data_IF_400879310062
#
_entry.id   IF_400879310062
#
_cell.length_a   1.000
_cell.length_b   1.000
_cell.length_c   1.000
_cell.angle_alpha   90.00
_cell.angle_beta   90.00
_cell.angle_gamma   90.00
#
_symmetry.space_group_name_H-M   'P 1'
#
loop_
_entity.id
_entity.type
_entity.pdbx_description
1 polymer ?
#
# COMPACT_ATOMS: atom_id res chain seq x y z
N UNK A 1 24.45 -26.60 1.18
CA UNK A 1 24.29 -25.97 0.06
C UNK A 1 24.18 -24.41 0.90
N UNK A 2 24.61 -23.29 -0.04
CA UNK A 2 24.67 -22.13 0.37
C UNK A 2 22.89 -21.60 0.78
N UNK A 3 22.42 -21.01 1.34
CA UNK A 3 20.75 -20.60 1.48
C UNK A 3 20.56 -19.54 0.16
N UNK A 4 19.40 -19.50 -0.33
CA UNK A 4 19.55 -18.48 -1.89
C UNK A 4 19.77 -17.12 -0.85
N UNK A 5 19.79 -16.11 -1.58
CA UNK A 5 20.06 -15.03 -0.41
C UNK A 5 19.17 -13.44 -1.78
N UNK A 6 18.33 -12.44 -0.81
CA UNK A 6 17.36 -11.62 -1.59
C UNK A 6 18.12 -10.45 -1.15
N UNK A 7 18.00 -9.46 -2.04
CA UNK A 7 17.77 -7.74 -1.09
C UNK A 7 16.59 -7.35 -2.12
N UNK A 8 16.07 -6.69 -0.72
CA UNK A 8 14.38 -6.04 -1.52
C UNK A 8 14.42 -4.35 -0.63
N UNK A 9 14.04 -3.61 -1.03
CA UNK A 9 14.18 -1.90 -0.89
C UNK A 9 12.90 -1.19 -1.44
N UNK A 10 11.54 -1.13 0.00
CA UNK A 10 10.48 -0.52 -0.33
C UNK A 10 11.07 1.26 -0.22
N UNK A 11 10.51 2.08 -1.40
CA UNK A 11 10.37 3.26 -1.46
C UNK A 11 9.57 3.82 -0.52
N UNK A 12 10.67 5.24 0.51
CA UNK A 12 10.13 6.09 1.83
C UNK A 12 8.61 6.94 1.23
N UNK A 13 8.22 6.57 0.11
CA UNK A 13 6.86 6.96 -0.06
C UNK A 13 5.41 6.62 0.17
N UNK A 14 5.35 6.80 1.97
CA UNK A 14 4.19 6.40 2.58
C UNK A 14 4.33 4.95 2.67
N UNK A 15 3.75 4.99 4.35
CA UNK A 15 3.68 3.05 4.76
C UNK A 15 3.65 2.30 3.64
N UNK A 16 2.34 2.48 2.72
CA UNK A 16 2.08 1.25 1.78
C UNK A 16 2.82 0.56 1.50
N UNK A 17 4.03 0.94 0.57
CA UNK A 17 5.07 0.13 0.18
C UNK A 17 6.26 -0.83 1.60
N UNK A 18 5.76 -0.06 2.31
CA UNK A 18 6.71 -0.97 3.67
C UNK A 18 5.53 -2.31 3.55
N UNK A 19 4.43 -2.19 4.02
CA UNK A 19 2.96 -2.92 4.52
C UNK A 19 3.28 -3.75 3.46
N UNK A 20 3.42 -3.52 1.81
CA UNK A 20 3.36 -4.65 1.01
C UNK A 20 4.10 -5.22 0.81
N UNK A 21 5.36 -5.19 1.03
CA UNK A 21 6.56 -6.00 1.36
C UNK A 21 6.40 -6.98 2.20
N UNK A 22 5.80 -6.88 3.38
CA UNK A 22 5.96 -7.69 4.30
C UNK A 22 5.43 -9.24 4.02
N UNK A 23 3.85 -9.31 3.42
CA UNK A 23 3.42 -10.32 2.54
C UNK A 23 4.98 -11.13 2.05
N UNK A 24 5.10 -10.39 1.02
CA UNK A 24 6.46 -10.98 -0.02
C UNK A 24 7.59 -11.33 0.40
N UNK A 25 8.29 -10.45 1.82
CA UNK A 25 9.21 -10.89 2.33
C UNK A 25 9.08 -12.57 3.35
N UNK A 26 7.95 -12.83 3.81
CA UNK A 26 7.42 -13.70 4.70
C UNK A 26 7.15 -14.66 3.05
N UNK A 27 6.71 -14.77 2.19
CA UNK A 27 6.77 -15.87 1.66
C UNK A 27 7.74 -16.17 0.55
N UNK A 28 9.39 -15.07 0.55
CA UNK A 28 10.55 -15.80 0.60
C UNK A 28 11.04 -16.08 1.31
N UNK A 29 10.98 -16.09 2.74
CA UNK A 29 11.29 -17.02 3.99
C UNK A 29 10.74 -18.26 3.74
N UNK A 30 9.28 -18.67 3.71
CA UNK A 30 8.60 -19.70 3.34
C UNK A 30 9.60 -20.63 2.82
N UNK A 31 9.99 -20.13 1.38
CA UNK A 31 10.22 -20.40 0.18
C UNK A 31 12.29 -20.50 0.07
N UNK A 32 12.54 -20.41 1.62
CA UNK A 32 13.48 -20.89 2.40
C UNK A 32 14.66 -19.79 2.13
N UNK A 33 14.53 -18.68 1.40
CA UNK A 33 15.34 -17.48 1.16
C UNK A 33 16.08 -16.55 2.20
N UNK A 34 17.08 -16.18 2.70
CA UNK A 34 18.07 -15.71 3.23
C UNK A 34 17.54 -13.85 2.75
N UNK A 35 16.70 -13.17 3.82
CA UNK A 35 15.93 -11.86 2.77
C UNK A 35 16.61 -10.42 4.09
N UNK A 36 17.41 -9.97 3.06
CA UNK A 36 17.93 -8.53 3.49
C UNK A 36 16.84 -7.27 3.24
N UNK A 37 16.63 -6.70 4.23
CA UNK A 37 15.44 -5.21 3.71
C UNK A 37 16.99 -3.88 3.68
N UNK A 38 16.83 -3.56 2.67
CA UNK A 38 17.40 -1.94 2.87
C UNK A 38 16.84 -1.12 2.66
N UNK A 39 16.66 -0.10 4.01
CA UNK A 39 15.76 0.98 4.20
C UNK A 39 16.21 1.87 5.28
N UNK A 40 15.47 2.88 5.94
CA UNK A 40 15.75 3.39 6.81
C UNK A 40 14.20 4.21 7.61
N UNK A 41 14.52 4.56 9.30
CA UNK A 41 13.45 5.22 9.52
C UNK A 41 12.02 4.52 9.27
N UNK A 42 11.05 5.01 9.47
CA UNK A 42 9.32 4.72 9.90
C UNK A 42 9.20 3.41 9.06
N UNK A 43 10.12 3.35 7.86
CA UNK A 43 9.76 1.95 7.04
C UNK A 43 10.76 1.11 8.11
N UNK A 44 11.62 1.13 8.45
CA UNK A 44 12.64 0.30 9.09
C UNK A 44 11.54 -0.65 10.32
N UNK A 45 11.16 0.59 10.78
CA UNK A 45 10.35 0.32 12.43
C UNK A 45 9.30 -0.87 11.95
N UNK A 46 8.39 -0.71 11.53
CA UNK A 46 7.47 -1.39 10.59
C UNK A 46 8.04 -2.66 10.15
N UNK A 47 8.73 -2.78 9.27
CA UNK A 47 9.56 -3.92 8.79
C UNK A 47 10.28 -4.76 10.17
N UNK A 48 10.82 -4.32 10.89
CA UNK A 48 11.33 -5.08 12.17
C UNK A 48 10.44 -5.76 13.01
N UNK A 49 9.40 -5.08 12.70
CA UNK A 49 8.15 -5.29 14.01
C UNK A 49 7.61 -6.65 13.72
N UNK A 50 7.17 -6.64 12.00
CA UNK A 50 6.63 -7.79 11.50
C UNK A 50 7.91 -8.65 11.12
N UNK A 51 8.89 -8.36 11.26
CA UNK A 51 9.97 -9.11 10.31
C UNK A 51 11.23 -9.47 10.94
N UNK A 52 11.27 -9.94 12.21
CA UNK A 52 12.08 -9.97 13.40
C UNK A 52 13.32 -10.90 12.61
N UNK A 53 13.32 -11.55 12.22
CA UNK A 53 14.24 -12.86 11.54
C UNK A 53 14.95 -12.29 10.32
N UNK A 54 14.55 -11.38 9.50
CA UNK A 54 15.28 -10.09 8.40
C UNK A 54 16.26 -9.47 9.37
N UNK A 55 17.31 -10.11 8.16
CA UNK A 55 18.71 -8.67 8.16
C UNK A 55 18.10 -7.29 7.35
N UNK A 56 18.61 -6.73 8.08
CA UNK A 56 18.35 -4.86 8.00
C UNK A 56 20.12 -4.41 7.52
N UNK A 57 19.74 -3.71 6.33
CA UNK A 57 20.86 -3.00 5.88
C UNK A 57 20.13 -1.07 5.64
N UNK A 58 21.18 -0.80 6.17
CA UNK A 58 20.87 1.33 5.70
C UNK A 58 20.98 1.79 4.36
N UNK A 59 19.60 1.96 3.93
CA UNK A 59 19.64 2.77 2.54
C UNK A 59 19.12 4.12 3.44
N UNK A 60 19.15 5.51 2.53
CA UNK A 60 19.05 6.20 2.44
C UNK A 60 17.47 6.25 2.09
N UNK A 61 16.55 7.10 2.16
CA UNK A 61 15.45 7.28 1.55
C UNK A 61 15.77 8.44 0.12
N UNK A 62 14.30 8.98 -0.49
CA UNK A 62 14.54 9.81 -1.29
C UNK A 62 14.10 11.14 -0.32
N UNK A 63 13.32 10.60 0.96
CA UNK A 63 13.29 12.26 1.20
C UNK A 63 12.49 13.18 0.84
N UNK A 64 11.53 12.27 0.19
CA UNK A 64 10.44 14.11 -0.73
C UNK A 64 9.71 14.64 0.11
N UNK A 65 9.48 15.82 -0.17
CA UNK A 65 8.40 16.57 0.84
C UNK A 65 7.41 16.86 0.09
N UNK A 66 6.24 17.23 0.56
CA UNK A 66 4.88 17.22 0.16
C UNK A 66 4.70 19.10 0.12
N UNK A 67 3.44 18.75 -0.88
CA UNK A 67 3.19 20.60 -0.44
C UNK A 67 1.92 20.42 0.14
N UNK A 68 2.28 21.70 1.24
CA UNK A 68 0.77 22.02 1.95
C UNK A 68 -0.75 21.96 1.59
N UNK A 69 -0.52 22.64 -0.09
CA UNK A 69 -1.68 22.71 -0.91
C UNK A 69 -1.66 21.99 -1.84
N UNK A 70 -2.54 21.11 -2.14
CA UNK A 70 -2.57 19.79 -3.17
C UNK A 70 -2.32 20.83 -4.73
N UNK A 71 -2.61 21.60 -5.05
CA UNK A 71 -2.64 22.53 -6.44
C UNK A 71 -1.11 22.70 -6.63
N UNK A 72 -0.40 23.18 -5.75
CA UNK A 72 1.14 23.38 -5.79
C UNK A 72 2.20 21.94 -5.78
N UNK A 73 1.51 20.88 -5.73
CA UNK A 73 2.29 19.49 -5.66
C UNK A 73 3.43 19.30 -7.08
N UNK A 74 2.88 19.45 -7.90
CA UNK A 74 3.29 19.21 -9.62
C UNK A 74 4.85 20.23 -9.16
N UNK A 75 4.65 21.47 -9.03
CA UNK A 75 5.50 22.61 -8.94
C UNK A 75 6.97 22.12 -8.16
N UNK A 76 5.95 21.77 -6.72
CA UNK A 76 7.09 21.17 -5.61
C UNK A 76 7.79 19.80 -5.79
N UNK A 77 7.24 18.76 -6.84
CA UNK A 77 7.90 17.83 -7.34
C UNK A 77 8.63 17.98 -8.28
N UNK A 78 8.98 19.08 -9.15
CA UNK A 78 9.39 19.68 -9.89
C UNK A 78 10.86 20.09 -9.56
N UNK A 79 10.60 20.48 -8.73
CA UNK A 79 11.58 21.57 -8.03
C UNK A 79 12.57 20.39 -6.86
N UNK A 80 12.06 19.29 -6.71
CA UNK A 80 12.80 17.93 -6.13
C UNK A 80 13.53 17.08 -7.11
N UNK A 81 12.91 17.12 -8.47
CA UNK A 81 14.22 16.85 -9.72
C UNK A 81 15.26 16.34 -9.38
N UNK A 82 16.14 17.09 -8.76
CA UNK A 82 17.49 16.98 -9.28
C UNK A 82 17.89 16.02 -7.71
N UNK A 83 17.14 16.18 -6.72
CA UNK A 83 17.23 15.06 -5.54
C UNK A 83 17.16 13.88 -5.69
N UNK A 84 15.65 13.71 -6.57
CA UNK A 84 15.50 12.72 -7.11
C UNK A 84 16.28 12.07 -8.00
N UNK A 85 16.92 12.66 -8.58
CA UNK A 85 17.96 12.15 -9.80
C UNK A 85 19.25 11.05 -8.81
N UNK A 86 19.69 12.60 -8.04
CA UNK A 86 20.75 12.24 -6.79
C UNK A 86 20.37 10.89 -6.11
N UNK A 87 19.28 10.21 -5.65
CA UNK A 87 19.17 9.61 -4.95
C UNK A 87 18.71 8.27 -5.78
N UNK A 88 18.14 8.29 -6.86
CA UNK A 88 18.69 7.41 -7.64
C UNK A 88 20.22 6.77 -8.09
N UNK A 89 21.37 7.50 -8.69
CA UNK A 89 22.24 7.32 -8.84
C UNK A 89 23.07 6.87 -7.66
N UNK A 90 22.46 7.87 -6.10
CA UNK A 90 23.17 7.10 -4.68
C UNK A 90 22.54 5.56 -4.62
N UNK A 91 21.23 5.18 -4.42
CA UNK A 91 20.63 3.94 -4.36
C UNK A 91 21.44 2.70 -5.29
N UNK A 92 21.90 3.28 -6.60
CA UNK A 92 22.23 2.60 -7.71
C UNK A 92 23.68 1.89 -6.95
N UNK A 93 24.34 3.19 -6.86
CA UNK A 93 26.24 2.82 -6.37
C UNK A 93 26.09 1.88 -4.89
N UNK A 94 24.96 2.48 -3.94
CA UNK A 94 25.23 1.88 -2.50
C UNK A 94 24.76 -0.18 -3.21
N UNK A 95 23.81 -0.15 -3.53
CA UNK A 95 23.76 -1.58 -4.37
C UNK A 95 24.79 -2.11 -4.92
N UNK A 96 25.68 -1.51 -6.17
CA UNK A 96 27.02 -2.70 -6.38
C UNK A 96 27.71 -2.85 -5.31
N UNK A 97 27.57 -1.77 -4.10
CA UNK A 97 29.05 -2.08 -2.69
C UNK A 97 28.40 -3.38 -2.12
N UNK A 98 26.78 -3.10 -2.04
CA UNK A 98 26.35 -4.15 -1.01
C UNK A 98 26.65 -5.82 -1.59
N UNK A 99 26.44 -5.32 -2.92
CA UNK A 99 26.21 -7.77 -3.91
C UNK A 99 27.73 -7.59 -3.44
N UNK A 100 28.87 -6.37 -4.25
CA UNK A 100 29.82 -7.12 -3.45
C UNK A 100 30.23 -8.02 -1.98
N UNK A 101 29.53 -6.92 -1.24
CA UNK A 101 30.09 -7.88 -0.04
C UNK A 101 28.96 -8.80 0.20
N UNK A 102 27.68 -8.94 -0.16
CA UNK A 102 26.83 -9.76 0.58
C UNK A 102 26.33 -11.11 -0.33
N UNK A 103 26.78 -10.77 -1.85
CA UNK A 103 26.62 -11.25 -3.07
C UNK A 103 25.01 -12.25 -3.46
N UNK A 104 24.18 -11.15 -3.44
CA UNK A 104 22.93 -11.32 -3.51
C UNK A 104 22.16 -11.70 -4.52
N UNK A 105 21.04 -13.24 -4.73
CA UNK A 105 20.68 -13.95 -5.89
C UNK A 105 19.89 -13.61 -6.48
N UNK A 106 18.74 -12.39 -5.85
CA UNK A 106 18.24 -11.43 -6.37
C UNK A 106 17.73 -10.22 -6.09
N UNK A 107 17.25 -9.48 -6.71
CA UNK A 107 17.13 -7.92 -6.24
C UNK A 107 15.74 -7.85 -6.47
N UNK A 108 14.88 -7.05 -5.39
CA UNK A 108 13.28 -6.78 -5.37
C UNK A 108 13.50 -5.18 -4.70
N UNK A 109 13.35 -3.94 -6.12
CA UNK A 109 12.83 -2.89 -6.15
C UNK A 109 11.75 -2.62 -5.76
N UNK A 110 11.09 -2.16 -4.68
CA UNK A 110 9.46 -1.48 -4.60
C UNK A 110 9.56 0.15 -5.27
N UNK A 111 9.47 0.01 -6.31
CA UNK A 111 9.82 1.82 -6.71
C UNK A 111 10.90 2.48 -6.57
N UNK A 112 11.89 1.71 -6.73
CA UNK A 112 13.18 2.21 -6.64
C UNK A 112 14.16 2.11 -7.68
N UNK A 113 13.85 3.18 -8.92
CA UNK A 113 14.46 3.08 -10.05
C UNK A 113 15.85 2.69 -10.33
N UNK A 114 16.87 3.09 -9.26
CA UNK A 114 18.39 2.88 -8.90
C UNK A 114 18.39 1.29 -8.23
N UNK A 115 17.70 0.95 -7.82
CA UNK A 115 17.96 -0.36 -7.13
C UNK A 115 17.95 -1.87 -7.97
N UNK A 116 18.69 -1.57 -8.93
CA UNK A 116 19.20 -3.04 -9.67
C UNK A 116 20.47 -3.20 -10.32
N UNK A 117 20.85 -4.38 -10.26
CA UNK A 117 22.52 -4.96 -10.46
C UNK A 117 22.36 -5.67 -12.50
N UNK A 118 23.57 -4.56 -12.89
CA UNK A 118 23.41 -5.66 -14.12
C UNK A 118 23.69 -7.10 -14.01
N UNK A 119 23.97 -8.26 -13.51
CA UNK A 119 24.60 -9.30 -13.49
C UNK A 119 23.53 -10.08 -12.49
N UNK A 120 22.93 -9.43 -11.67
CA UNK A 120 21.59 -10.01 -11.23
C UNK A 120 20.60 -10.00 -11.22
N UNK A 121 19.59 -10.97 -11.30
CA UNK A 121 18.31 -10.44 -11.65
C UNK A 121 17.80 -9.46 -10.88
N UNK A 122 17.27 -8.66 -11.32
CA UNK A 122 16.18 -7.73 -10.58
C UNK A 122 15.27 -7.09 -11.08
N UNK A 123 14.31 -7.06 -10.22
CA UNK A 123 12.75 -7.12 -9.95
C UNK A 123 12.14 -5.70 -9.80
N UNK A 124 11.39 -4.89 -10.70
CA UNK A 124 10.64 -3.69 -10.27
C UNK A 124 9.12 -4.22 -10.03
N UNK A 125 8.89 -3.90 -8.71
CA UNK A 125 7.64 -3.92 -8.33
C UNK A 125 6.97 -2.22 -8.43
N UNK A 126 5.56 -2.67 -9.17
CA UNK A 126 4.72 -1.24 -9.43
C UNK A 126 3.72 -1.44 -9.85
N UNK A 127 2.41 -0.81 -9.19
CA UNK A 127 0.91 -0.70 -9.67
C UNK A 127 0.84 -0.01 -10.57
N UNK A 128 1.90 1.28 -10.85
CA UNK A 128 1.67 2.53 -11.51
C UNK A 128 2.81 2.14 -12.97
N UNK A 129 2.49 1.67 -13.78
CA UNK A 129 3.16 1.89 -15.08
C UNK A 129 2.53 3.15 -15.85
N UNK A 130 1.40 3.56 -15.82
CA UNK A 130 0.73 4.46 -16.51
C UNK A 130 0.65 5.87 -15.47
N UNK A 131 1.31 6.70 -15.28
CA UNK A 131 1.14 7.72 -13.56
C UNK A 131 0.25 8.55 -14.34
N UNK A 132 -0.79 9.02 -14.29
CA UNK A 132 -1.86 9.95 -14.63
C UNK A 132 -1.31 11.01 -13.90
N UNK A 133 -1.05 12.10 -15.29
CA UNK A 133 -0.60 13.80 -14.57
C UNK A 133 -2.06 14.25 -15.58
N UNK A 134 -1.84 15.84 -14.90
CA UNK A 134 -3.14 16.92 -15.37
C UNK A 134 -3.26 16.96 -17.02
N UNK A 135 -2.03 16.72 -17.84
CA UNK A 135 -1.38 16.78 -18.86
C UNK A 135 -1.14 15.55 -19.61
N UNK A 136 -1.84 15.11 -20.50
CA UNK A 136 -1.64 14.23 -21.62
C UNK A 136 -0.23 13.75 -21.99
N UNK A 137 0.12 14.70 -22.38
CA UNK A 137 1.41 15.30 -23.35
C UNK A 137 2.79 14.86 -22.14
N UNK A 138 2.14 15.16 -21.11
CA UNK A 138 3.24 15.09 -19.62
C UNK A 138 3.15 13.68 -19.57
N UNK A 139 1.77 12.97 -19.29
CA UNK A 139 1.55 11.62 -18.85
C UNK A 139 2.54 10.50 -20.19
N UNK A 140 2.63 10.62 -21.21
CA UNK A 140 3.04 9.86 -22.05
C UNK A 140 4.26 10.58 -21.87
N UNK A 141 5.34 11.15 -21.68
CA UNK A 141 6.77 11.58 -21.48
C UNK A 141 6.96 11.04 -20.48
N UNK A 142 6.32 11.21 -19.45
CA UNK A 142 6.52 10.70 -18.33
C UNK A 142 6.72 8.83 -18.41
N UNK A 143 5.76 8.54 -18.72
CA UNK A 143 5.45 6.91 -19.05
C UNK A 143 6.93 6.73 -20.06
N UNK A 144 7.42 7.28 -21.37
CA UNK A 144 8.83 6.83 -22.11
C UNK A 144 9.84 7.00 -20.71
N UNK A 145 9.98 7.94 -20.10
CA UNK A 145 11.05 7.97 -19.01
C UNK A 145 10.93 6.80 -18.49
N UNK A 146 10.02 6.66 -17.78
CA UNK A 146 9.81 5.28 -16.62
C UNK A 146 10.17 3.74 -17.20
N UNK A 147 9.29 4.00 -18.87
CA UNK A 147 10.07 2.57 -19.50
C UNK A 147 11.22 2.47 -19.52
N UNK A 148 11.43 3.66 -20.15
CA UNK A 148 13.37 3.47 -20.21
C UNK A 148 14.04 3.21 -18.66
N UNK A 149 13.65 3.94 -17.91
CA UNK A 149 14.16 3.36 -16.26
C UNK A 149 14.15 1.44 -16.07
N UNK A 150 12.73 1.29 -16.68
CA UNK A 150 12.39 -0.39 -16.73
C UNK A 150 13.15 -1.41 -17.35
N UNK A 151 13.63 -1.04 -18.32
CA UNK A 151 14.47 -1.94 -19.01
C UNK A 151 15.79 -2.37 -18.69
N UNK A 152 15.80 -1.70 -17.11
CA UNK A 152 17.42 -2.03 -16.73
C UNK A 152 17.02 -3.12 -15.77
N UNK A 153 15.63 -3.64 -15.35
CA UNK A 153 14.95 -4.55 -15.03
C UNK A 153 15.12 -5.82 -15.91
N UNK A 154 15.29 -6.85 -14.83
CA UNK A 154 14.89 -7.97 -15.38
C UNK A 154 13.27 -8.40 -15.54
N UNK A 155 12.37 -8.06 -15.13
CA UNK A 155 10.62 -8.13 -14.68
C UNK A 155 10.37 -6.95 -14.05
N UNK A 156 9.14 -6.87 -14.53
CA UNK A 156 8.32 -5.80 -13.45
C UNK A 156 7.46 -6.48 -12.96
N UNK A 157 7.34 -6.96 -11.30
CA UNK A 157 6.05 -7.63 -10.68
C UNK A 157 4.84 -6.60 -10.34
N UNK A 158 3.17 -7.15 -11.03
CA UNK A 158 2.61 -5.83 -10.45
C UNK A 158 1.63 -6.64 -9.51
N UNK A 159 1.62 -5.96 -8.29
CA UNK A 159 0.94 -6.65 -7.24
C UNK A 159 -0.91 -6.04 -7.67
N UNK A 160 -1.53 -6.25 -8.57
CA UNK A 160 -2.91 -6.79 -8.81
C UNK A 160 -3.39 -7.35 -10.07
N UNK A 161 -4.42 -7.42 -10.32
CA UNK A 161 -4.73 -8.46 -11.54
C UNK A 161 -4.60 -8.29 -12.61
N UNK A 162 -4.46 -9.19 -13.65
CA UNK A 162 -4.53 -8.72 -15.12
C UNK A 162 -5.43 -8.88 -15.29
N UNK A 163 -5.71 -7.87 -16.94
CA UNK A 163 -7.20 -7.32 -17.58
C UNK A 163 -8.16 -6.57 -17.02
N UNK A 164 -9.69 -6.84 -17.36
CA UNK A 164 -10.30 -6.03 -16.92
C UNK A 164 -10.90 -5.75 -15.58
N UNK A 165 -10.66 -7.11 -14.73
CA UNK A 165 -11.05 -7.17 -13.67
C UNK A 165 -10.09 -6.55 -12.60
N UNK A 166 -8.96 -5.59 -12.59
CA UNK A 166 -8.17 -5.30 -12.27
C UNK A 166 -8.93 -3.92 -11.27
N UNK A 167 -8.02 -4.09 -10.20
CA UNK A 167 -8.10 -2.93 -9.31
C UNK A 167 -7.93 -1.53 -9.23
N UNK A 168 -6.81 -1.32 -10.44
CA UNK A 168 -5.95 -0.06 -10.24
C UNK A 168 -6.61 0.62 -11.85
N UNK A 169 -7.18 -0.04 -12.97
CA UNK A 169 -7.85 0.40 -13.94
C UNK A 169 -6.10 0.73 -14.89
N UNK A 170 -6.22 1.58 -15.90
CA UNK A 170 -5.03 2.04 -16.52
C UNK A 170 -4.06 2.38 -15.60
N UNK A 171 -3.42 2.14 -14.65
CA UNK A 171 -2.22 2.08 -13.84
C UNK A 171 -1.83 0.99 -14.12
N UNK A 172 -2.07 -0.06 -13.64
CA UNK A 172 -1.05 -1.17 -13.44
C UNK A 172 -1.68 -2.31 -14.95
N UNK A 173 -2.48 -1.19 -16.05
CA UNK A 173 -2.82 -1.99 -17.11
C UNK A 173 -3.00 -1.46 -17.99
N UNK A 174 -2.04 -0.64 -18.62
CA UNK A 174 -1.76 0.48 -19.73
C UNK A 174 -2.37 -0.12 -20.84
N UNK A 175 -2.56 0.56 -22.08
CA UNK A 175 -2.66 0.47 -23.37
C UNK A 175 -1.02 0.00 -23.60
N UNK A 176 0.00 0.80 -24.04
CA UNK A 176 1.18 0.59 -24.11
C UNK A 176 1.78 -0.18 -22.81
N UNK A 177 2.12 -1.75 -23.24
CA UNK A 177 3.10 -2.13 -22.09
C UNK A 177 4.78 -1.54 -22.67
N UNK A 178 5.43 -1.85 -20.73
CA UNK A 178 6.86 -1.83 -21.27
C UNK A 178 7.45 -2.89 -22.03
N UNK A 179 8.79 -2.90 -22.39
CA UNK A 179 9.58 -4.29 -23.30
C UNK A 179 9.62 -5.03 -22.34
N UNK A 180 9.66 -5.03 -20.93
CA UNK A 180 10.36 -6.09 -19.94
C UNK A 180 9.22 -7.21 -19.73
N UNK A 181 9.03 -8.77 -19.22
CA UNK A 181 8.32 -9.44 -18.41
C UNK A 181 7.33 -8.48 -17.50
N UNK A 182 6.27 -8.87 -17.78
CA UNK A 182 5.38 -8.52 -16.80
C UNK A 182 4.72 -9.54 -15.92
N UNK A 183 4.41 -9.61 -14.76
CA UNK A 183 3.69 -10.93 -13.79
C UNK A 183 3.30 -10.13 -12.78
N UNK A 184 1.80 -10.13 -13.42
CA UNK A 184 0.66 -10.12 -12.32
C UNK A 184 0.76 -11.05 -10.98
N UNK A 185 0.75 -10.21 -10.15
CA UNK A 185 1.09 -11.15 -8.50
C UNK A 185 0.15 -11.33 -7.89
N UNK A 186 -1.42 -10.67 -8.20
CA UNK A 186 -2.05 -10.51 -7.45
C UNK A 186 -2.11 -9.13 -5.30
N UNK A 187 -2.85 -9.44 -5.18
CA UNK A 187 -3.22 -8.28 -4.28
C UNK A 187 -2.14 -8.84 -2.86
N UNK A 188 -1.00 -8.12 -2.55
CA UNK A 188 0.03 -7.87 -1.68
C UNK A 188 -0.65 -7.29 0.09
N UNK A 189 -1.93 -8.18 0.86
CA UNK A 189 -2.40 -8.04 1.86
C UNK A 189 -1.93 -8.50 2.46
N UNK A 190 -1.22 -8.22 3.74
CA UNK A 190 -0.93 -8.77 5.06
C UNK A 190 -1.47 -9.31 6.10
N UNK A 191 -3.30 -7.89 5.76
CA UNK A 191 -3.67 -9.04 6.92
C UNK A 191 -4.71 -10.05 6.17
N UNK A 192 -4.63 -10.60 5.15
CA UNK A 192 -5.10 -12.10 4.89
C UNK A 192 -4.27 -12.57 5.71
N UNK A 193 -2.95 -12.73 5.58
CA UNK A 193 -2.33 -13.81 6.70
C UNK A 193 -3.10 -13.69 8.14
N UNK A 194 -2.93 -12.48 8.59
CA UNK A 194 -3.52 -12.22 10.20
C UNK A 194 -5.04 -13.03 10.12
N UNK A 195 -5.72 -12.65 9.06
CA UNK A 195 -7.23 -13.22 9.10
C UNK A 195 -6.41 -15.17 9.58
N UNK A 196 -6.09 -15.62 8.28
CA UNK A 196 -5.75 -17.34 8.88
C UNK A 196 -5.15 -17.64 10.12
N UNK A 197 -4.42 -17.07 10.44
CA UNK A 197 -3.68 -17.58 12.08
C UNK A 197 -4.84 -17.04 13.10
N UNK A 198 -5.69 -16.09 13.05
CA UNK A 198 -7.11 -16.28 14.03
C UNK A 198 -7.60 -17.37 13.95
N UNK A 199 -8.07 -17.71 12.13
CA UNK A 199 -8.79 -18.99 12.12
C UNK A 199 -8.47 -20.03 12.21
N UNK A 200 -7.33 -20.71 11.91
CA UNK A 200 -6.52 -21.62 12.69
C UNK A 200 -6.38 -22.03 13.93
N UNK A 201 -6.67 -20.74 15.18
CA UNK A 201 -6.82 -21.06 16.61
C UNK A 201 -8.41 -21.79 16.54
N UNK A 202 -9.42 -21.47 15.69
CA UNK A 202 -10.68 -21.90 15.45
C UNK A 202 -10.80 -22.91 14.10
N UNK A 203 -10.28 -24.06 13.72
CA UNK A 203 -10.65 -24.76 13.05
C UNK A 203 -10.83 -24.80 11.49
N UNK A 204 -9.49 -25.25 10.79
CA UNK A 204 -9.65 -25.55 9.85
C UNK A 204 -10.73 -25.42 8.41
N UNK A 205 -10.23 -24.83 7.11
CA UNK A 205 -10.70 -24.44 5.84
C UNK A 205 -11.03 -23.02 5.92
N UNK A 206 -10.46 -21.87 5.08
CA UNK A 206 -10.86 -20.51 4.92
C UNK A 206 -12.22 -20.79 3.80
N UNK A 207 -13.19 -20.60 4.42
CA UNK A 207 -14.33 -20.19 3.77
C UNK A 207 -14.48 -18.13 3.66
N UNK A 208 -13.80 -17.89 2.91
CA UNK A 208 -14.28 -16.46 2.94
C UNK A 208 -15.45 -15.21 3.46
N UNK A 209 -16.67 -16.19 3.66
CA UNK A 209 -17.68 -15.75 4.37
C UNK A 209 -17.95 -15.94 5.83
N UNK A 210 -16.80 -17.00 6.34
CA UNK A 210 -16.53 -16.86 8.32
C UNK A 210 -15.89 -15.64 8.45
N UNK A 211 -15.31 -14.76 7.31
CA UNK A 211 -14.83 -13.35 7.94
C UNK A 211 -15.44 -12.63 8.63
N UNK A 212 -16.72 -12.31 8.29
CA UNK A 212 -17.71 -11.67 8.45
C UNK A 212 -18.68 -11.53 9.88
N UNK A 213 -18.30 -12.83 10.80
CA UNK A 213 -19.01 -12.92 11.84
C UNK A 213 -18.38 -12.48 12.69
N UNK A 214 -19.00 -11.45 13.74
CA UNK A 214 -18.85 -10.34 14.82
C UNK A 214 -19.04 -11.44 15.81
N UNK A 215 -18.16 -12.04 16.68
CA UNK A 215 -18.80 -12.64 18.23
C UNK A 215 -18.64 -11.10 19.13
N UNK A 216 -18.76 -10.24 18.96
CA UNK A 216 -19.74 -9.39 19.94
C UNK A 216 -19.74 -8.52 19.72
N UNK A 217 -21.03 -7.83 20.59
CA UNK A 217 -21.71 -6.52 21.08
C UNK A 217 -21.42 -5.64 20.53
N UNK A 218 -20.13 -4.69 20.29
CA UNK A 218 -19.52 -3.91 19.86
C UNK A 218 -19.23 -3.45 18.59
N UNK A 219 -20.30 -3.11 18.09
CA UNK A 219 -20.81 -2.72 16.32
C UNK A 219 -20.30 -0.98 16.29
N UNK A 220 -19.21 -0.44 15.62
CA UNK A 220 -19.12 0.64 15.25
C UNK A 220 -19.82 1.28 14.09
N UNK A 221 -20.30 2.45 13.54
CA UNK A 221 -20.80 2.81 12.46
C UNK A 221 -19.66 3.04 11.55
N UNK A 222 -18.82 3.55 12.07
CA UNK A 222 -17.49 3.71 10.90
C UNK A 222 -16.20 3.26 11.40
N UNK A 223 -15.36 3.25 10.77
CA UNK A 223 -13.98 3.10 11.04
C UNK A 223 -13.07 4.20 10.02
N UNK A 224 -12.10 4.98 10.65
CA UNK A 224 -11.51 6.06 9.79
C UNK A 224 -9.95 5.38 10.07
N UNK A 225 -9.76 4.68 8.46
CA UNK A 225 -8.03 4.69 8.06
C UNK A 225 -7.04 5.89 7.83
N UNK A 226 -6.55 6.82 8.29
CA UNK A 226 -6.03 7.90 8.09
C UNK A 226 -4.79 7.49 7.77
N UNK A 227 -4.29 8.21 6.62
CA UNK A 227 -2.84 8.02 5.72
C UNK A 227 -2.59 9.10 5.25
N UNK A 228 -1.14 9.29 4.74
CA UNK A 228 -0.64 10.31 3.73
C UNK A 228 0.17 11.22 4.43
N UNK A 229 0.30 12.31 3.44
CA UNK A 229 1.31 13.33 4.46
C UNK A 229 0.98 14.20 5.09
N UNK A 230 1.47 15.14 5.76
CA UNK A 230 1.35 16.36 6.48
C UNK A 230 1.22 17.63 5.62
N UNK A 231 -0.10 18.68 6.09
CA UNK A 231 -0.60 18.41 6.84
C UNK A 231 -2.24 17.82 6.19
N UNK A 232 -2.14 16.93 5.27
CA UNK A 232 -3.76 16.38 4.65
C UNK A 232 -3.85 15.24 5.68
N UNK A 233 -3.01 14.86 5.97
CA UNK A 233 -3.57 13.22 7.21
C UNK A 233 -3.90 13.93 8.19
N UNK A 234 -3.24 15.22 9.11
CA UNK A 234 -3.95 15.44 10.25
C UNK A 234 -5.21 16.25 10.24
N UNK A 235 -5.59 17.40 9.07
CA UNK A 235 -6.99 17.24 8.90
C UNK A 235 -7.79 16.62 8.39
N UNK A 236 -7.86 15.41 7.86
CA UNK A 236 -8.88 14.04 7.51
C UNK A 236 -8.83 13.89 9.51
N UNK A 237 -8.19 13.71 9.95
CA UNK A 237 -8.42 13.05 11.06
C UNK A 237 -8.77 13.94 12.10
N UNK A 238 -8.98 15.28 12.14
CA UNK A 238 -9.89 16.31 12.71
C UNK A 238 -10.77 15.95 12.44
N UNK A 239 -11.02 16.10 11.06
CA UNK A 239 -12.51 16.16 10.68
C UNK A 239 -13.30 15.27 10.50
N UNK A 240 -12.33 14.15 10.77
CA UNK A 240 -13.90 12.88 11.15
C UNK A 240 -13.65 12.31 12.38
N UNK A 241 -12.90 12.53 13.22
CA UNK A 241 -13.36 13.11 14.91
C UNK A 241 -14.51 14.12 15.03
N UNK A 242 -14.19 15.78 15.24
CA UNK A 242 -15.02 16.22 15.04
C UNK A 242 -17.05 16.04 14.74
N UNK A 243 -16.42 15.21 13.24
CA UNK A 243 -18.08 14.91 12.74
C UNK A 243 -18.45 13.66 13.40
N UNK A 244 -18.19 13.07 14.02
CA UNK A 244 -18.09 11.62 14.74
C UNK A 244 -18.76 12.06 15.99
N UNK A 245 -18.26 12.80 16.11
CA UNK A 245 -18.05 13.38 17.78
C UNK A 245 -19.75 14.41 17.84
N UNK A 246 -20.18 15.03 16.42
CA UNK A 246 -21.13 15.75 16.16
C UNK A 246 -22.21 14.86 16.55
N UNK A 247 -22.44 13.96 15.53
CA UNK A 247 -23.56 12.86 15.16
C UNK A 247 -23.99 11.73 16.47
N UNK A 248 -23.23 11.96 17.43
CA UNK A 248 -23.18 11.11 18.54
C UNK A 248 -23.26 9.78 18.31
N UNK A 249 -22.51 8.97 17.45
CA UNK A 249 -22.47 7.70 16.87
C UNK A 249 -21.03 7.24 17.25
N UNK A 250 -20.83 5.88 17.43
CA UNK A 250 -19.63 4.64 17.87
C UNK A 250 -18.89 4.72 16.42
N UNK A 251 -17.70 5.43 16.36
CA UNK A 251 -16.28 5.21 16.02
C UNK A 251 -14.90 4.91 16.48
N UNK A 252 -14.53 4.54 15.89
CA UNK A 252 -13.17 4.69 15.96
C UNK A 252 -12.23 5.17 14.58
N UNK A 253 -11.28 5.85 15.02
CA UNK A 253 -9.80 6.63 13.70
C UNK A 253 -8.58 6.40 14.27
N UNK A 254 -7.93 5.85 13.28
CA UNK A 254 -6.59 5.02 13.45
C UNK A 254 -5.85 6.17 12.51
N UNK A 255 -5.14 7.29 13.08
CA UNK A 255 -4.04 8.35 12.81
C UNK A 255 -3.46 7.87 11.86
N UNK A 256 -2.77 6.66 11.53
CA UNK A 256 -1.58 6.67 10.83
C UNK A 256 -0.01 6.56 10.86
N UNK A 257 0.01 7.35 12.72
CA UNK A 257 1.70 7.09 13.33
C UNK A 257 2.54 6.48 14.13
N UNK A 258 2.94 5.54 13.46
CA UNK A 258 3.30 4.11 14.07
C UNK A 258 4.33 4.99 15.08
N UNK A 259 4.62 4.59 16.19
CA UNK A 259 5.54 4.67 17.32
C UNK A 259 6.33 3.37 17.42
N UNK A 260 7.80 3.16 17.60
CA UNK A 260 8.51 2.18 17.92
C UNK A 260 7.91 1.99 19.15
N UNK A 261 8.14 2.82 20.42
CA UNK A 261 7.43 2.08 21.70
C UNK A 261 5.81 1.90 22.26
N UNK A 262 5.33 2.45 21.30
CA UNK A 262 4.16 1.93 21.51
C UNK A 262 3.11 1.44 20.75
N UNK A 263 3.09 0.52 19.97
CA UNK A 263 2.04 -0.24 19.08
C UNK A 263 0.70 0.06 20.08
N UNK A 264 -0.27 0.37 18.90
CA UNK A 264 -1.86 0.74 19.65
C UNK A 264 -1.87 1.67 20.98
N UNK A 265 -1.17 2.74 20.08
CA UNK A 265 -1.30 4.03 21.36
C UNK A 265 -2.46 4.39 21.17
N UNK A 266 -3.35 4.78 22.42
CA UNK A 266 -4.66 5.68 22.18
C UNK A 266 -4.50 6.90 22.75
N UNK A 267 -4.83 7.71 21.44
CA UNK A 267 -4.34 9.23 21.91
C UNK A 267 -6.17 10.01 22.73
N UNK A 268 -6.74 9.31 22.34
CA UNK A 268 -8.18 9.84 22.56
C UNK A 268 -9.26 8.87 22.63
N UNK A 269 -10.01 9.29 23.90
CA UNK A 269 -11.13 8.43 24.08
C UNK A 269 -12.39 9.19 24.95
N UNK A 270 -13.59 9.28 24.28
CA UNK A 270 -14.54 9.51 25.44
C UNK A 270 -15.93 8.55 24.84
N UNK A 271 -17.26 8.02 25.49
CA UNK A 271 -17.77 7.70 25.51
C UNK A 271 -18.05 6.58 23.87
N UNK A 272 -18.20 7.16 23.15
CA UNK A 272 -18.71 6.11 21.79
C UNK A 272 -17.70 6.29 20.97
N UNK A 273 -16.43 6.77 20.98
CA UNK A 273 -15.25 6.88 19.87
C UNK A 273 -13.76 6.88 20.83
N UNK A 274 -13.06 5.90 19.43
CA UNK A 274 -11.50 6.00 20.10
C UNK A 274 -10.52 6.51 19.09
N UNK A 275 -9.35 7.90 19.44
CA UNK A 275 -8.43 7.41 18.35
C UNK A 275 -7.49 6.94 18.61
N UNK A 276 -6.56 5.96 17.88
CA UNK A 276 -5.41 5.13 17.84
C UNK A 276 -4.73 6.05 17.42
N UNK A 277 -2.97 6.30 17.76
CA UNK A 277 -2.33 6.63 16.80
C UNK A 277 -1.83 5.95 15.64
N UNK A 278 -1.72 4.18 15.72
CA UNK A 278 -1.31 2.98 15.26
C UNK A 278 -2.15 2.09 15.81
N UNK A 279 -2.66 1.34 14.94
CA UNK A 279 -2.86 -0.36 15.36
C UNK A 279 -2.31 -1.36 14.59
N UNK A 280 -1.72 -2.38 15.31
CA UNK A 280 -1.21 -3.70 15.35
C UNK A 280 -2.04 -4.52 13.83
N UNK A 281 -1.24 -5.10 13.10
CA UNK A 281 -2.22 -6.15 12.38
C UNK A 281 -3.63 -6.53 12.70
N UNK A 282 -3.33 -7.40 14.31
CA UNK A 282 -4.46 -7.95 14.77
C UNK A 282 -5.93 -7.59 14.92
N UNK A 283 -5.40 -6.23 15.67
CA UNK A 283 -6.37 -4.86 16.48
C UNK A 283 -6.90 -4.54 15.32
N UNK A 284 -6.27 -4.11 13.46
CA UNK A 284 -6.92 -3.34 12.65
C UNK A 284 -7.94 -4.52 12.35
N UNK A 285 -7.19 -5.79 12.30
CA UNK A 285 -8.69 -6.43 11.32
C UNK A 285 -9.44 -6.76 12.42
N UNK A 286 -9.52 -6.55 14.15
CA UNK A 286 -10.95 -6.83 14.60
C UNK A 286 -11.51 -5.66 14.33
N UNK A 287 -10.95 -4.01 14.32
CA UNK A 287 -11.46 -3.61 13.90
C UNK A 287 -12.58 -2.51 12.67
N UNK A 288 -11.71 -3.16 11.57
CA UNK A 288 -12.28 -3.77 10.66
C UNK A 288 -13.56 -4.58 10.74
N UNK A 289 -13.54 -5.50 11.44
CA UNK A 289 -15.02 -6.39 11.36
C UNK A 289 -15.90 -5.93 12.05
N UNK A 290 -15.50 -5.09 12.91
CA UNK A 290 -16.39 -4.23 13.59
C UNK A 290 -16.92 -3.25 12.84
N UNK A 291 -16.44 -2.41 11.57
CA UNK A 291 -17.28 -1.38 11.29
C UNK A 291 -18.12 -1.96 10.61
N UNK A 292 -19.28 -0.96 10.17
CA UNK A 292 -19.79 -1.35 8.85
C UNK A 292 -19.55 -0.69 7.48
N UNK A 293 -19.05 0.91 8.21
CA UNK A 293 -18.23 1.62 7.05
C UNK A 293 -16.71 1.73 7.08
N UNK A 294 -15.90 1.64 6.29
CA UNK A 294 -14.62 2.33 6.27
C UNK A 294 -14.07 3.25 5.52
N UNK A 295 -13.77 4.24 6.29
CA UNK A 295 -13.40 6.13 5.65
C UNK A 295 -12.20 6.02 5.18
N UNK A 296 -11.58 6.16 4.18
CA UNK A 296 -10.26 5.92 3.83
C UNK A 296 -9.83 7.06 3.18
N UNK A 297 -8.33 7.27 2.95
CA UNK A 297 -7.85 8.18 1.46
C UNK A 297 -8.00 6.88 0.25
N UNK A 298 -8.19 5.91 0.15
CA UNK A 298 -8.51 5.04 -1.36
C UNK A 298 -6.82 5.61 -1.66
N UNK A 299 -5.90 4.73 -1.23
CA UNK A 299 -4.51 4.74 -1.59
C UNK A 299 -4.54 3.05 -2.06
N UNK A 300 -3.84 2.91 -2.84
CA UNK A 300 -3.70 1.35 -3.45
C UNK A 300 -3.44 0.51 -2.63
N UNK A 301 -2.27 0.91 -1.68
CA UNK A 301 -2.22 -0.37 -0.79
C UNK A 301 -3.49 -0.60 -0.14
N UNK A 302 -3.81 0.36 0.71
CA UNK A 302 -4.97 0.41 1.66
C UNK A 302 -6.32 -0.40 1.25
N UNK A 303 -6.54 -0.61 -0.53
CA UNK A 303 -7.37 -1.01 -1.05
C UNK A 303 -7.44 -2.45 -1.12
N UNK A 304 -5.88 -2.95 -1.66
CA UNK A 304 -6.00 -4.26 -1.34
C UNK A 304 -5.88 -4.79 0.16
N UNK A 305 -5.38 -4.25 1.14
CA UNK A 305 -5.75 -4.50 2.52
C UNK A 305 -7.48 -4.51 2.35
N UNK A 306 -8.15 -3.99 2.22
CA UNK A 306 -9.60 -3.44 2.43
C UNK A 306 -10.64 -4.90 1.72
N UNK A 307 -10.43 -4.50 0.62
CA UNK A 307 -10.60 -5.57 -0.07
C UNK A 307 -11.38 -7.24 0.07
N UNK A 308 -10.44 -7.89 1.00
CA UNK A 308 -11.00 -9.28 1.51
C UNK A 308 -11.75 -9.22 2.49
N UNK A 309 -12.27 -8.01 3.47
CA UNK A 309 -13.02 -8.24 4.45
C UNK A 309 -14.53 -7.26 3.86
N UNK A 310 -14.66 -7.68 2.62
CA UNK A 310 -15.88 -7.00 1.81
C UNK A 310 -17.09 -5.61 2.90
N UNK A 311 -15.97 -4.76 3.05
CA UNK A 311 -16.84 -3.40 3.96
C UNK A 311 -17.19 -2.02 2.90
N UNK A 312 -18.44 -1.86 3.27
CA UNK A 312 -18.60 -0.39 2.26
C UNK A 312 -18.07 0.02 2.66
N UNK A 313 -17.22 0.86 1.37
CA UNK A 313 -15.86 1.76 1.37
C UNK A 313 -16.26 3.42 1.43
N UNK A 314 -15.86 4.30 1.75
CA UNK A 314 -16.11 5.34 1.42
C UNK A 314 -14.81 6.44 1.31
N UNK A 315 -14.16 6.79 0.11
CA UNK A 315 -13.06 7.86 0.15
C UNK A 315 -12.75 9.13 0.36
N UNK A 316 -12.05 9.20 0.48
CA UNK A 316 -11.40 10.98 0.53
C UNK A 316 -10.34 11.16 0.02
N UNK A 317 -10.13 10.89 -1.11
CA UNK A 317 -8.67 11.48 -1.74
C UNK A 317 -7.85 12.72 -1.06
N UNK A 318 -6.57 12.46 -1.30
CA UNK A 318 -5.93 13.68 -0.73
C UNK A 318 -6.01 14.39 -1.40
N UNK A 319 -5.91 15.52 -1.28
CA UNK A 319 -6.49 16.87 -2.58
C UNK A 319 -5.37 16.88 -2.91
N UNK A 320 -4.98 16.92 -4.67
CA UNK A 320 -4.05 17.13 -5.64
C UNK A 320 -3.15 15.93 -5.65
N UNK A 321 -3.60 15.01 -5.03
CA UNK A 321 -2.78 13.15 -5.66
C UNK A 321 -3.55 12.90 -6.70
N UNK A 322 -3.01 12.60 -7.93
CA UNK A 322 -4.14 12.57 -9.11
C UNK A 322 -3.76 10.77 -8.88
N UNK A 323 -2.83 9.84 -8.37
CA UNK A 323 -3.30 8.35 -8.46
C UNK A 323 -4.69 8.28 -7.48
N UNK A 324 -4.74 9.04 -6.22
CA UNK A 324 -5.92 8.32 -5.37
C UNK A 324 -7.31 9.29 -5.83
N UNK A 325 -7.52 10.87 -6.54
CA UNK A 325 -8.45 10.82 -7.06
C UNK A 325 -9.33 9.85 -8.02
N UNK A 326 -7.74 9.47 -9.25
CA UNK A 326 -7.92 8.83 -10.18
C UNK A 326 -9.21 7.26 -9.94
N UNK A 327 -8.39 6.26 -8.78
CA UNK A 327 -9.04 5.20 -8.19
C UNK A 327 -10.46 5.68 -7.66
N UNK A 328 -10.23 6.81 -7.09
CA UNK A 328 -11.52 7.27 -6.19
C UNK A 328 -12.58 7.13 -7.19
N UNK A 329 -13.07 8.11 -8.38
CA UNK A 329 -13.30 7.99 -9.14
C UNK A 329 -13.85 6.74 -10.22
N UNK A 330 -12.45 5.81 -10.35
CA UNK A 330 -12.63 4.53 -10.72
C UNK A 330 -13.71 3.93 -9.93
N UNK A 331 -13.47 3.16 -9.05
CA UNK A 331 -14.24 2.39 -7.55
C UNK A 331 -15.91 2.86 -7.62
N UNK A 332 -15.85 4.45 -7.87
CA UNK A 332 -17.13 4.72 -7.92
C UNK A 332 -18.27 4.84 -8.93
N UNK A 333 -17.44 4.69 -10.32
CA UNK A 333 -17.74 4.27 -11.39
C UNK A 333 -18.11 3.04 -11.26
N UNK A 334 -17.11 2.00 -10.71
CA UNK A 334 -17.54 0.44 -11.22
C UNK A 334 -18.50 0.14 -9.24
N UNK A 335 -19.49 1.10 -8.95
CA UNK A 335 -20.05 0.86 -7.61
C UNK A 335 -19.27 -0.09 -6.37
N UNK A 336 -17.67 -0.02 -5.99
CA UNK A 336 -17.00 -0.59 -5.38
C UNK A 336 -17.27 0.40 -4.04
N UNK A 337 -17.16 1.59 -4.16
CA UNK A 337 -16.76 2.84 -2.92
C UNK A 337 -17.72 4.24 -3.40
N UNK A 338 -18.14 4.74 -2.49
CA UNK A 338 -18.10 6.18 -2.55
C UNK A 338 -17.47 7.04 -2.69
N UNK A 339 -17.12 8.41 -3.35
CA UNK A 339 -15.91 8.90 -3.26
C UNK A 339 -16.21 10.46 -3.31
N UNK A 340 -15.97 11.22 -2.18
CA UNK A 340 -15.88 12.26 -2.21
C UNK A 340 -14.69 13.19 -1.56
N UNK A 341 -14.58 14.38 -2.71
CA UNK A 341 -13.43 16.05 -2.19
C UNK A 341 -13.33 16.06 -1.01
N UNK A 342 -12.79 16.25 -0.31
CA UNK A 342 -11.91 16.15 0.93
C UNK A 342 -12.89 18.24 1.60
N UNK A 343 -13.04 18.61 0.58
CA UNK A 343 -13.09 20.15 0.83
C UNK A 343 -14.73 19.77 0.91
N UNK A 344 -15.65 19.13 0.46
CA UNK A 344 -17.11 19.24 0.56
C UNK A 344 -17.61 18.11 1.45
N UNK A 345 -16.88 17.35 1.96
CA UNK A 345 -16.92 16.00 2.47
C UNK A 345 -17.52 16.51 4.00
N UNK A 346 -18.89 16.14 3.98
CA UNK A 346 -20.20 15.93 5.42
C UNK A 346 -20.53 14.70 5.72
N UNK A 347 -19.47 14.06 7.19
CA UNK A 347 -19.97 13.12 7.56
C UNK A 347 -21.57 12.58 7.36
N UNK A 348 -22.25 13.39 7.79
CA UNK A 348 -24.28 12.77 7.81
C UNK A 348 -24.75 12.66 6.75
N UNK A 349 -24.47 13.46 5.56
CA UNK A 349 -24.24 13.32 3.88
C UNK A 349 -24.07 12.06 3.69
N UNK A 350 -22.86 12.05 3.48
CA UNK A 350 -22.19 10.38 3.52
C UNK A 350 -22.64 9.43 4.40
N UNK A 351 -22.89 8.88 4.94
CA UNK A 351 -23.47 8.03 5.56
C UNK A 351 -24.96 7.94 5.15
N UNK A 352 -25.73 8.58 5.27
CA UNK A 352 -27.07 8.81 4.59
C UNK A 352 -27.08 8.03 3.48
N UNK A 353 -25.91 8.49 2.66
CA UNK A 353 -26.08 8.50 0.99
C UNK A 353 -25.38 6.74 0.82
N UNK A 354 -24.43 6.60 1.53
CA UNK A 354 -24.47 5.00 1.89
C UNK A 354 -25.14 3.92 2.40
N UNK A 355 -26.33 4.19 2.93
CA UNK A 355 -27.30 3.14 3.06
C UNK A 355 -28.11 2.93 2.04
N UNK A 356 -28.30 3.86 1.01
CA UNK A 356 -29.13 3.70 -0.27
C UNK A 356 -28.00 3.27 -1.53
N UNK A 357 -26.80 3.50 -1.27
CA UNK A 357 -25.94 3.12 -2.08
C UNK A 357 -25.94 1.88 -2.52
N UNK A 358 -25.64 1.35 -3.93
CA UNK A 358 -25.38 -0.10 -4.26
C UNK A 358 -24.02 -0.63 -4.15
N UNK A 359 -23.33 -0.87 -2.99
CA UNK A 359 -21.86 -1.29 -3.05
C UNK A 359 -22.19 -2.68 -3.69
N UNK A 360 -20.71 -3.08 -5.04
CA UNK A 360 -20.62 -4.18 -5.46
C UNK A 360 -18.92 -4.86 -4.94
N UNK A 361 -19.52 -5.87 -4.82
CA UNK A 361 -17.87 -6.26 -4.49
C UNK A 361 -16.98 -6.20 -5.56
N UNK A 362 -15.67 -5.60 -4.87
CA UNK A 362 -14.58 -5.60 -5.86
C UNK A 362 -13.58 -7.04 -6.13
N UNK A 363 -13.41 -6.65 -7.69
CA UNK A 363 -12.34 -8.55 -7.45
C UNK A 363 -11.43 -8.56 -6.71
N UNK A 364 -11.30 -9.76 -6.27
CA UNK A 364 -10.03 -9.86 -5.39
C UNK A 364 -9.11 -11.34 -5.66
N UNK A 365 -7.76 -11.31 -6.22
CA UNK A 365 -6.88 -12.12 -6.46
C UNK A 365 -5.72 -12.20 -4.82
N UNK A 366 -5.99 -13.06 -4.24
CA UNK A 366 -4.70 -13.27 -3.13
C UNK A 366 -3.59 -13.31 -4.31
N UNK A 367 -2.52 -12.63 -3.54
CA UNK A 367 -1.22 -13.34 -3.73
C UNK A 367 -0.45 -14.68 -3.22
N UNK A 368 -0.10 -15.53 -3.99
CA UNK A 368 0.08 -16.66 -3.60
C UNK A 368 1.86 -16.85 -3.72
N UNK A 369 2.37 -17.86 -3.48
CA UNK A 369 3.53 -18.32 -2.74
C UNK A 369 3.82 -19.23 -4.15
N UNK A 370 2.84 -19.77 -4.81
CA UNK A 370 3.47 -20.57 -6.01
C UNK A 370 3.12 -19.62 -7.12
N UNK A 371 2.95 -18.49 -7.33
CA UNK A 371 2.93 -17.33 -8.13
C UNK A 371 4.27 -16.75 -7.81
N UNK A 372 4.61 -16.63 -6.66
CA UNK A 372 6.06 -16.01 -6.88
C UNK A 372 7.51 -17.16 -7.07
N UNK A 373 6.52 -18.41 -6.94
CA UNK A 373 8.26 -19.29 -7.03
C UNK A 373 7.88 -19.47 -8.70
N UNK A 374 6.47 -19.63 -9.18
CA UNK A 374 6.57 -19.28 -10.84
C UNK A 374 7.22 -18.65 -11.73
N UNK A 375 7.28 -16.54 -10.56
CA UNK A 375 7.67 -15.94 -11.15
C UNK A 375 9.67 -16.08 -11.32
N UNK A 376 10.05 -16.29 -10.29
CA UNK A 376 11.27 -16.35 -10.08
C UNK A 376 11.54 -17.63 -10.79
N UNK A 377 11.47 -18.63 -11.30
CA UNK A 377 11.95 -19.67 -11.93
C UNK A 377 11.95 -18.93 -13.27
N UNK A 378 11.15 -18.26 -13.71
CA UNK A 378 11.42 -17.37 -14.88
C UNK A 378 11.95 -16.56 -14.91
N UNK A 379 13.11 -16.16 -14.09
CA UNK A 379 13.89 -15.22 -13.83
C UNK A 379 14.87 -15.66 -14.14
N UNK A 380 15.46 -17.06 -14.56
CA UNK A 380 16.61 -17.52 -14.27
C UNK A 380 16.76 -18.40 -15.90
N UNK A 381 15.67 -18.42 -16.54
CA UNK A 381 15.95 -18.87 -18.34
C UNK A 381 16.11 -17.55 -18.88
#
# INVERSE_FOLDING_TARGET
>A
MKRPSICISPIDWGLGHATRCITLIKAFEKLGYQVYIATEGYHEAILREALPSAQFLHLRGYRIRYAKWGFNLPLVLLFQVPQIIYSIIYEYRWLQKAQAQYKFDLIVSDNRFGFYHKSVPSVFITHQLNLQMHFELATRLFQKIQYAWLKRFTACWIPDIEGAHNLSGILANPKHKPSIPLWYMGCLSRLVETTTHINDTIKGSINYSTINKTDSNESIVFLGIVSGPEPQRTLLENLLWKAGNTLDIPFVVIAGTPSKDQPNKLIKENKNAKLYAHLAAPELVREIKHAEYIICRGGYTTLMELIPFEKKLIFIPTPGQTEQMYLGKLWEEKNWALCYAQENFKLNIALEEAKDFHFKQAPFKAFSIEALEAAIKQLTL
#
